data_IF_083698147562
#
_entry.id   IF_083698147562
#
_cell.length_a   1.000
_cell.length_b   1.000
_cell.length_c   1.000
_cell.angle_alpha   90.00
_cell.angle_beta   90.00
_cell.angle_gamma   90.00
#
_symmetry.space_group_name_H-M   'P 1'
#
loop_
_entity.id
_entity.type
_entity.pdbx_description
1 polymer ?
#
# COMPACT_ATOMS: atom_id res chain seq x y z
N UNK A 1 37.62 -21.41 10.45
CA UNK A 1 36.81 -21.66 9.90
C UNK A 1 36.25 -20.57 9.37
N UNK A 2 36.62 -20.20 8.58
CA UNK A 2 36.41 -18.49 7.89
C UNK A 2 35.48 -18.62 7.81
N UNK A 3 34.02 -17.77 8.02
CA UNK A 3 32.75 -17.58 7.74
C UNK A 3 32.61 -16.88 6.67
N UNK A 4 32.18 -17.12 5.17
CA UNK A 4 31.94 -15.89 4.11
C UNK A 4 31.06 -14.92 4.39
N UNK A 5 31.00 -13.95 4.49
CA UNK A 5 30.56 -12.50 4.53
C UNK A 5 29.25 -12.40 3.31
N UNK A 6 28.09 -11.59 3.72
CA UNK A 6 27.12 -11.74 2.39
C UNK A 6 27.68 -10.47 1.84
N UNK A 7 27.07 -10.91 0.23
CA UNK A 7 27.90 -10.01 -0.40
C UNK A 7 27.00 -8.62 -0.87
N UNK A 8 25.72 -8.05 0.07
CA UNK A 8 24.86 -7.23 0.51
C UNK A 8 25.55 -6.06 1.56
N UNK A 9 25.90 -6.80 3.00
CA UNK A 9 26.29 -6.14 4.28
C UNK A 9 26.85 -7.30 5.01
N UNK A 10 27.36 -6.39 6.11
CA UNK A 10 28.21 -7.39 6.73
C UNK A 10 28.07 -8.59 7.87
N UNK A 11 26.95 -8.93 7.26
CA UNK A 11 26.32 -10.14 7.98
C UNK A 11 27.02 -11.24 7.85
N UNK A 12 27.23 -12.42 8.22
CA UNK A 12 27.67 -13.77 7.47
C UNK A 12 26.59 -14.30 6.57
N UNK A 13 27.44 -15.03 5.62
CA UNK A 13 26.34 -15.84 4.72
C UNK A 13 25.89 -17.01 5.26
N UNK A 14 24.98 -17.58 4.69
CA UNK A 14 24.44 -18.77 4.51
C UNK A 14 25.55 -19.79 4.27
N UNK A 15 25.49 -21.48 5.08
CA UNK A 15 26.33 -21.98 4.38
C UNK A 15 25.65 -22.80 3.06
N UNK A 16 26.74 -22.89 2.03
CA UNK A 16 26.44 -23.02 0.68
C UNK A 16 25.72 -22.11 0.05
N UNK A 17 25.67 -20.51 0.78
CA UNK A 17 25.42 -19.28 -0.09
C UNK A 17 26.34 -17.83 -0.11
N UNK A 18 26.22 -17.61 -0.64
CA UNK A 18 27.33 -16.12 -0.78
C UNK A 18 25.89 -14.94 -0.14
N UNK A 19 24.88 -14.83 0.48
CA UNK A 19 23.94 -14.14 1.01
C UNK A 19 23.43 -14.32 2.51
N UNK A 20 23.04 -13.79 3.45
CA UNK A 20 22.81 -13.83 5.04
C UNK A 20 20.96 -14.33 4.58
N UNK A 21 20.68 -14.60 5.90
CA UNK A 21 19.14 -14.79 5.95
C UNK A 21 17.92 -13.95 5.13
N UNK A 22 18.34 -12.44 5.54
CA UNK A 22 18.04 -11.42 5.41
C UNK A 22 17.94 -11.10 3.82
N UNK A 23 19.09 -11.78 3.03
CA UNK A 23 19.28 -11.18 2.01
C UNK A 23 18.98 -12.61 0.93
N UNK A 24 18.76 -13.77 1.71
CA UNK A 24 18.64 -14.68 0.92
C UNK A 24 17.61 -15.12 -0.64
N UNK A 25 16.91 -13.66 -0.43
CA UNK A 25 15.61 -13.33 -1.85
C UNK A 25 16.22 -12.16 -2.45
N UNK A 26 17.24 -11.26 -2.41
CA UNK A 26 17.63 -10.66 -3.14
C UNK A 26 18.73 -11.48 -4.38
N UNK A 27 18.55 -10.76 -5.56
CA UNK A 27 19.66 -10.81 -6.18
C UNK A 27 20.30 -9.82 -6.95
N UNK A 28 21.91 -10.07 -7.03
CA UNK A 28 22.75 -9.17 -7.84
C UNK A 28 23.09 -8.75 -8.74
N UNK A 29 23.23 -7.50 -9.10
CA UNK A 29 23.49 -7.00 -10.81
C UNK A 29 23.97 -7.76 -11.47
N UNK A 30 23.66 -8.17 -12.67
CA UNK A 30 24.19 -9.03 -14.01
C UNK A 30 25.88 -8.61 -14.44
N UNK A 31 25.91 -7.18 -13.96
CA UNK A 31 27.33 -6.92 -14.16
C UNK A 31 28.69 -6.80 -13.44
N UNK A 32 29.77 -7.30 -14.21
CA UNK A 32 30.85 -7.78 -13.30
C UNK A 32 30.87 -6.61 -12.36
N UNK A 33 31.67 -7.11 -11.05
CA UNK A 33 32.16 -6.23 -9.41
C UNK A 33 31.03 -5.63 -9.44
N UNK A 34 29.56 -5.74 -10.01
CA UNK A 34 28.49 -5.03 -9.13
C UNK A 34 27.68 -5.41 -8.36
N UNK A 35 27.83 -5.23 -6.87
CA UNK A 35 27.14 -5.64 -5.68
C UNK A 35 26.04 -5.23 -5.47
N UNK A 36 25.28 -3.90 -6.02
CA UNK A 36 23.30 -3.53 -5.88
C UNK A 36 22.96 -5.09 -6.36
N UNK A 37 22.22 -4.48 -6.16
CA UNK A 37 20.89 -5.33 -5.97
C UNK A 37 19.84 -5.26 -7.32
N UNK A 38 19.41 -5.94 -8.05
CA UNK A 38 18.61 -5.90 -9.30
C UNK A 38 17.42 -5.16 -8.75
N UNK A 39 17.10 -4.41 -9.70
CA UNK A 39 16.50 -3.57 -9.78
C UNK A 39 15.19 -4.18 -10.97
N UNK A 40 15.55 -4.44 -11.81
CA UNK A 40 15.05 -4.72 -12.99
C UNK A 40 15.66 -5.00 -14.46
N UNK A 41 15.04 -6.62 -14.88
CA UNK A 41 16.31 -7.02 -16.08
C UNK A 41 17.30 -7.48 -15.54
N UNK A 42 17.17 -8.15 -14.77
CA UNK A 42 18.84 -8.46 -14.14
C UNK A 42 19.75 -7.41 -13.61
N UNK A 43 19.71 -6.28 -13.52
CA UNK A 43 20.24 -4.89 -13.54
C UNK A 43 20.42 -3.99 -12.17
N UNK A 44 20.60 -3.24 -11.82
CA UNK A 44 20.85 -2.30 -10.64
C UNK A 44 19.93 -1.24 -11.18
N UNK A 45 19.88 0.22 -10.60
CA UNK A 45 19.44 1.32 -11.40
C UNK A 45 20.73 1.95 -12.06
N UNK A 46 21.79 1.97 -11.42
CA UNK A 46 22.79 2.18 -12.06
C UNK A 46 23.27 1.79 -13.73
N UNK A 47 23.14 0.46 -13.23
CA UNK A 47 23.35 -0.28 -14.37
C UNK A 47 22.27 -0.28 -15.66
N UNK A 48 21.34 0.51 -16.11
CA UNK A 48 19.85 0.52 -16.18
C UNK A 48 18.64 -0.71 -16.49
N UNK A 49 18.79 -0.95 -14.69
CA UNK A 49 17.62 -1.59 -14.63
C UNK A 49 16.07 -0.33 -14.38
N UNK A 50 16.76 0.71 -14.08
CA UNK A 50 15.93 1.84 -14.50
C UNK A 50 16.15 2.29 -15.78
N UNK A 51 14.64 3.40 -16.37
CA UNK A 51 14.81 4.15 -17.43
C UNK A 51 15.09 5.74 -17.25
N UNK A 52 15.97 6.25 -18.04
CA UNK A 52 16.89 7.64 -17.85
C UNK A 52 15.57 8.06 -18.04
N UNK A 53 15.67 9.66 -17.39
CA UNK A 53 14.71 10.67 -18.14
C UNK A 53 15.10 11.05 -19.58
N UNK A 54 13.65 11.04 -20.44
CA UNK A 54 13.54 11.44 -21.53
C UNK A 54 13.90 12.82 -22.29
N UNK A 55 14.37 13.68 -21.28
CA UNK A 55 14.70 14.96 -21.10
C UNK A 55 16.10 15.03 -22.20
N UNK A 56 16.55 15.90 -22.96
CA UNK A 56 17.77 16.23 -23.47
C UNK A 56 18.88 16.26 -22.06
N UNK A 57 20.11 15.39 -22.42
CA UNK A 57 21.13 15.29 -22.06
C UNK A 57 20.87 15.11 -20.11
N UNK A 58 19.88 14.87 -19.75
CA UNK A 58 19.55 14.22 -18.47
C UNK A 58 19.83 12.72 -18.20
N UNK A 59 20.67 12.54 -17.69
CA UNK A 59 21.27 10.96 -17.00
C UNK A 59 20.94 10.50 -16.04
N UNK A 60 20.03 11.28 -15.18
CA UNK A 60 19.21 11.19 -13.96
C UNK A 60 18.11 9.91 -13.96
N UNK A 61 17.79 8.82 -13.09
CA UNK A 61 16.55 7.83 -13.16
C UNK A 61 15.34 8.41 -13.23
N UNK A 62 14.51 8.07 -14.42
CA UNK A 62 13.11 8.52 -14.66
C UNK A 62 11.99 8.46 -12.95
N UNK A 63 11.40 8.92 -12.59
CA UNK A 63 10.80 9.24 -11.01
C UNK A 63 9.17 9.10 -11.45
N UNK A 64 8.68 9.85 -12.42
CA UNK A 64 7.35 9.62 -12.93
C UNK A 64 7.35 10.05 -14.25
N UNK A 65 6.45 8.54 -14.59
CA UNK A 65 6.68 8.29 -16.06
C UNK A 65 7.75 8.25 -16.97
N UNK A 66 7.97 8.97 -17.93
CA UNK A 66 9.34 9.03 -18.34
C UNK A 66 10.38 10.35 -18.18
N UNK A 67 10.20 10.65 -16.97
CA UNK A 67 11.08 12.08 -16.53
C UNK A 67 11.79 11.85 -15.22
N UNK A 68 12.61 12.14 -14.69
CA UNK A 68 13.05 13.01 -13.37
C UNK A 68 12.32 13.44 -12.45
N UNK A 69 12.31 13.43 -11.40
CA UNK A 69 11.77 14.52 -10.57
C UNK A 69 11.88 16.29 -10.39
N UNK A 70 13.39 16.83 -11.56
CA UNK A 70 13.14 18.02 -11.89
C UNK A 70 12.73 17.98 -13.31
N UNK A 71 12.23 17.02 -14.27
CA UNK A 71 11.46 17.18 -15.56
C UNK A 71 10.33 16.32 -15.45
N UNK A 72 9.95 16.11 -14.71
CA UNK A 72 8.94 15.44 -14.81
C UNK A 72 7.95 17.02 -14.54
N UNK A 73 6.69 16.77 -15.23
CA UNK A 73 5.64 17.59 -15.15
C UNK A 73 5.26 18.34 -13.96
N UNK A 74 4.82 19.05 -13.49
CA UNK A 74 4.11 19.08 -12.23
C UNK A 74 2.68 18.81 -12.33
N UNK A 75 2.46 17.64 -11.94
CA UNK A 75 1.05 17.06 -12.22
C UNK A 75 0.66 18.09 -11.27
N UNK A 76 -0.57 19.13 -11.89
CA UNK A 76 -1.56 19.98 -10.94
C UNK A 76 -2.10 18.28 -10.40
N UNK A 77 -2.04 18.59 -8.98
CA UNK A 77 -3.07 17.61 -7.93
C UNK A 77 -5.06 18.14 -8.60
N UNK A 78 -4.99 17.77 -8.82
CA UNK A 78 -6.45 17.67 -9.09
C UNK A 78 -7.27 18.36 -7.81
N UNK A 79 -8.10 19.31 -7.93
CA UNK A 79 -8.51 19.89 -6.99
C UNK A 79 -9.50 19.85 -6.34
N UNK A 80 -9.56 17.99 -6.11
CA UNK A 80 -10.46 17.07 -5.00
C UNK A 80 -9.42 17.17 -3.97
N UNK A 81 -8.06 17.79 -4.13
CA UNK A 81 -6.86 17.38 -2.47
C UNK A 81 -7.30 19.10 -2.15
N UNK A 82 -7.87 20.02 -2.58
CA UNK A 82 -7.55 21.48 -2.53
C UNK A 82 -9.21 21.67 -1.99
N UNK A 83 -9.95 20.39 -1.64
CA UNK A 83 -11.68 21.20 -0.70
C UNK A 83 -11.05 20.46 0.50
N UNK A 84 -11.81 20.65 1.69
CA UNK A 84 -12.08 20.23 2.76
C UNK A 84 -12.72 19.07 2.96
N UNK A 85 -12.45 18.70 4.38
CA UNK A 85 -12.93 16.75 4.11
C UNK A 85 -14.63 16.82 4.83
N UNK A 86 -15.41 15.82 3.93
CA UNK A 86 -16.62 16.02 3.57
C UNK A 86 -17.61 15.59 4.62
N UNK A 87 -16.43 15.77 6.72
CA UNK A 87 -17.14 15.64 7.63
C UNK A 87 -17.46 17.29 7.96
N UNK A 88 -19.11 17.36 7.99
CA UNK A 88 -19.08 18.66 8.43
C UNK A 88 -18.32 19.36 9.85
N UNK A 89 -18.10 20.70 9.74
CA UNK A 89 -17.15 21.21 10.74
C UNK A 89 -15.42 20.86 10.33
N UNK A 90 -15.29 19.67 9.76
CA UNK A 90 -13.63 19.54 9.72
C UNK A 90 -12.81 20.43 8.61
N UNK A 91 -12.76 21.18 9.17
CA UNK A 91 -11.74 22.32 8.16
C UNK A 91 -10.15 21.95 7.59
N UNK A 92 -9.86 20.18 8.00
CA UNK A 92 -8.96 19.42 7.16
C UNK A 92 -9.08 19.62 5.92
N UNK A 93 -7.88 19.57 5.13
CA UNK A 93 -8.10 19.16 3.32
C UNK A 93 -8.37 17.72 3.24
N UNK A 94 -8.80 17.37 2.25
CA UNK A 94 -9.62 15.80 1.78
C UNK A 94 -8.14 15.26 0.97
N UNK A 95 -8.07 13.82 1.15
CA UNK A 95 -7.48 13.10 0.74
C UNK A 95 -8.50 12.59 -0.47
N UNK A 96 -8.16 11.48 -1.12
CA UNK A 96 -8.25 9.91 -2.27
C UNK A 96 -9.56 9.84 -1.29
N UNK A 97 -11.03 9.70 -1.63
CA UNK A 97 -11.94 9.36 -0.62
C UNK A 97 -12.92 10.17 -0.45
N UNK A 98 -12.45 11.78 -0.46
CA UNK A 98 -13.02 12.51 0.16
C UNK A 98 -12.92 13.19 1.59
N UNK A 99 -11.74 12.43 2.58
CA UNK A 99 -11.98 12.25 4.04
C UNK A 99 -10.77 12.57 4.58
N UNK A 100 -10.29 13.52 5.55
CA UNK A 100 -8.66 13.73 5.58
C UNK A 100 -8.65 12.53 6.57
N UNK A 101 -7.04 12.51 6.91
CA UNK A 101 -6.22 11.66 7.34
C UNK A 101 -6.58 10.76 8.61
N UNK A 102 -7.77 12.12 9.35
CA UNK A 102 -8.53 11.55 10.52
C UNK A 102 -9.60 11.25 10.25
N UNK A 103 -10.12 11.61 9.32
CA UNK A 103 -11.97 10.77 9.02
C UNK A 103 -11.53 9.94 7.91
N UNK A 104 -10.50 9.43 7.49
CA UNK A 104 -10.51 8.44 6.43
C UNK A 104 -11.21 7.16 7.20
N UNK A 105 -11.06 6.33 8.17
CA UNK A 105 -11.30 5.36 8.52
C UNK A 105 -12.73 5.54 9.31
N UNK A 106 -13.36 6.33 9.31
CA UNK A 106 -14.67 6.81 9.69
C UNK A 106 -15.91 6.67 8.69
N UNK A 107 -16.40 5.59 8.53
CA UNK A 107 -17.85 5.34 7.77
C UNK A 107 -18.45 6.17 7.59
N UNK A 108 -18.51 7.20 6.89
CA UNK A 108 -19.43 8.74 7.30
C UNK A 108 -20.68 8.58 7.69
N UNK A 109 -21.16 8.81 9.04
CA UNK A 109 -22.38 8.66 9.11
C UNK A 109 -23.36 9.04 8.18
N UNK A 110 -24.61 8.33 8.03
CA UNK A 110 -25.25 8.30 6.57
C UNK A 110 -25.75 10.42 6.54
N UNK A 111 -25.32 10.94 5.54
CA UNK A 111 -25.52 12.16 4.58
C UNK A 111 -27.02 12.66 5.57
N UNK A 112 -27.95 11.58 5.41
CA UNK A 112 -29.49 11.75 5.90
C UNK A 112 -29.76 10.36 6.33
N UNK A 113 -30.87 10.55 7.58
CA UNK A 113 -31.62 9.45 8.01
C UNK A 113 -32.36 8.95 6.62
N UNK A 114 -32.50 9.32 5.69
CA UNK A 114 -32.96 8.81 4.55
C UNK A 114 -31.88 7.71 3.63
N UNK A 115 -30.57 7.46 3.93
CA UNK A 115 -29.73 6.39 3.71
C UNK A 115 -29.92 5.05 4.79
N UNK A 116 -30.68 5.62 5.88
CA UNK A 116 -30.60 4.50 7.04
C UNK A 116 -31.43 3.04 6.11
N UNK A 117 -30.89 2.36 5.54
CA UNK A 117 -31.75 0.97 5.08
C UNK A 117 -32.78 0.60 6.09
N UNK A 118 -33.42 0.37 5.91
CA UNK A 118 -35.12 -0.37 6.63
C UNK A 118 -35.29 -1.36 7.43
N UNK A 119 -33.84 -1.65 7.93
CA UNK A 119 -33.41 -2.90 8.60
C UNK A 119 -34.15 -2.78 10.07
N UNK A 120 -34.99 -0.73 10.80
CA UNK A 120 -34.80 -0.82 11.97
C UNK A 120 -36.07 -1.73 11.97
N UNK A 121 -36.54 -1.80 11.38
CA UNK A 121 -38.25 -2.62 11.43
C UNK A 121 -37.79 -4.33 11.70
N UNK A 122 -36.60 -4.65 11.70
CA UNK A 122 -36.60 -6.20 12.68
C UNK A 122 -36.09 -6.33 13.79
N UNK A 123 -36.44 -5.39 14.58
CA UNK A 123 -36.13 -5.88 16.13
C UNK A 123 -37.41 -6.07 16.90
N UNK A 124 -38.43 -5.78 16.26
CA UNK A 124 -39.93 -5.91 16.30
C UNK A 124 -40.24 -7.01 16.16
N UNK A 125 -39.48 -8.04 15.50
CA UNK A 125 -39.48 -9.62 15.33
C UNK A 125 -39.34 -10.53 16.78
N UNK A 126 -38.54 -9.99 17.42
CA UNK A 126 -38.08 -10.88 18.62
C UNK A 126 -38.71 -11.04 19.59
N UNK A 127 -40.29 -11.86 19.73
CA UNK A 127 -40.92 -12.79 20.28
C UNK A 127 -41.31 -13.79 19.73
N UNK A 128 -40.82 -13.86 18.55
CA UNK A 128 -40.83 -15.37 17.78
C UNK A 128 -39.65 -16.69 18.14
N UNK A 129 -38.67 -15.93 18.28
CA UNK A 129 -37.33 -16.78 18.42
C UNK A 129 -37.71 -17.74 20.16
N UNK A 130 -38.38 -17.40 20.74
CA UNK A 130 -38.68 -18.17 22.10
C UNK A 130 -39.68 -19.37 22.31
N UNK A 131 -40.20 -19.47 21.25
CA UNK A 131 -41.15 -20.64 21.07
C UNK A 131 -40.93 -21.96 20.13
N UNK A 132 -39.25 -21.13 20.20
CA UNK A 132 -39.01 -22.99 19.33
C UNK A 132 -37.91 -23.64 20.26
N UNK A 133 -37.52 -23.24 21.52
CA UNK A 133 -36.62 -23.88 22.28
C UNK A 133 -37.53 -24.69 23.61
N UNK A 134 -38.87 -24.67 23.69
CA UNK A 134 -39.41 -25.33 24.63
C UNK A 134 -40.43 -26.86 24.03
N UNK A 135 -40.26 -26.89 22.88
CA UNK A 135 -40.87 -28.26 21.99
C UNK A 135 -40.04 -29.13 21.99
N UNK A 136 -38.65 -29.42 22.03
CA UNK A 136 -37.90 -30.54 21.72
C UNK A 136 -37.69 -31.18 23.77
N UNK A 137 -38.20 -30.73 24.40
CA UNK A 137 -38.05 -31.47 25.65
C UNK A 137 -39.15 -31.98 26.40
N UNK A 138 -40.18 -32.67 25.66
CA UNK A 138 -41.57 -33.12 25.93
C UNK A 138 -41.66 -34.20 25.15
N UNK A 139 -40.90 -35.37 24.71
CA UNK A 139 -41.37 -36.73 24.72
C UNK A 139 -39.97 -37.35 25.00
N UNK A 140 -39.44 -37.95 26.33
CA UNK A 140 -38.87 -38.85 26.61
C UNK A 140 -39.20 -39.44 28.23
#
# INVERSE_FOLDING_TARGET
>A
MSSATCIFCANVAEPASTKCTAHKYRRKCVVDDCFNQVYARLRCVSHGGKKLCKHPQCETPARRGSFCTKHAAKVARPALHASPCAVDGCGMQKRVGGYCWRHRNRMAPPTSVADLDDDARALDALPQLFDWLQVEFATA
#
